data_IF_037983851567
#
_entry.id   IF_037983851567
#
_cell.length_a   1.000
_cell.length_b   1.000
_cell.length_c   1.000
_cell.angle_alpha   90.00
_cell.angle_beta   90.00
_cell.angle_gamma   90.00
#
_symmetry.space_group_name_H-M   'P 1'
#
loop_
_entity.id
_entity.type
_entity.pdbx_description
1 polymer ?
#
# COMPACT_ATOMS: atom_id res chain seq x y z
N UNK A 1 -10.52 0.21 -14.76
CA UNK A 1 -10.64 1.56 -14.21
C UNK A 1 -11.30 2.49 -15.52
N UNK A 2 -11.86 3.47 -15.00
CA UNK A 2 -12.52 4.72 -15.78
C UNK A 2 -11.26 5.65 -15.84
N UNK A 3 -11.89 6.97 -16.84
CA UNK A 3 -11.45 8.29 -16.61
C UNK A 3 -11.29 8.80 -15.84
N UNK A 4 -12.61 8.46 -15.33
CA UNK A 4 -13.15 9.61 -13.96
C UNK A 4 -11.45 9.55 -12.68
N UNK A 5 -11.04 7.85 -12.53
CA UNK A 5 -10.42 7.50 -11.95
C UNK A 5 -8.91 8.14 -11.94
N UNK A 6 -8.47 8.35 -13.22
CA UNK A 6 -7.38 9.26 -14.12
C UNK A 6 -7.44 10.88 -13.38
N UNK A 7 -8.91 11.29 -13.98
CA UNK A 7 -8.75 12.85 -13.51
C UNK A 7 -9.21 12.77 -12.16
N UNK A 8 -9.32 12.12 -11.45
CA UNK A 8 -9.40 11.97 -9.55
C UNK A 8 -7.67 12.11 -9.57
N UNK A 9 -7.32 11.51 -9.91
CA UNK A 9 -5.84 11.73 -9.65
C UNK A 9 -5.31 12.75 -9.89
N UNK A 10 -4.92 13.09 -11.29
CA UNK A 10 -4.51 14.00 -11.61
C UNK A 10 -5.12 15.82 -10.64
N UNK A 11 -6.24 15.55 -10.54
CA UNK A 11 -7.18 16.90 -9.14
C UNK A 11 -6.16 16.81 -8.31
N UNK A 12 -6.20 15.19 -7.35
CA UNK A 12 -5.50 14.86 -5.92
C UNK A 12 -4.00 15.18 -6.19
N UNK A 13 -3.01 15.08 -7.25
CA UNK A 13 -1.57 15.33 -7.85
C UNK A 13 -1.72 16.97 -7.58
N UNK A 14 -2.10 17.80 -8.17
CA UNK A 14 -2.51 18.99 -8.86
C UNK A 14 -2.65 19.90 -6.82
N UNK A 15 -3.86 19.31 -6.02
CA UNK A 15 -3.79 19.35 -4.73
C UNK A 15 -2.87 19.35 -3.63
N UNK A 16 -1.72 18.13 -3.52
CA UNK A 16 -0.77 17.64 -2.89
C UNK A 16 0.59 18.97 -3.47
N UNK A 17 0.59 19.06 -4.47
CA UNK A 17 1.54 19.73 -5.16
C UNK A 17 1.50 21.64 -4.60
N UNK A 18 -0.14 21.90 -4.95
CA UNK A 18 -0.24 23.36 -4.30
C UNK A 18 -0.07 23.11 -2.73
N UNK A 19 -0.11 22.64 -1.99
CA UNK A 19 -0.19 22.13 -0.44
C UNK A 19 1.17 22.39 -0.22
N UNK A 20 2.25 21.52 -0.88
CA UNK A 20 3.20 21.91 -0.63
C UNK A 20 3.69 23.19 -1.31
N UNK A 21 3.35 23.83 -2.05
CA UNK A 21 4.21 25.09 -2.24
C UNK A 21 3.65 25.98 -1.65
N UNK A 22 2.38 26.24 -1.12
CA UNK A 22 1.88 27.19 -0.21
C UNK A 22 2.32 26.97 0.83
N UNK A 23 2.07 25.84 1.71
CA UNK A 23 2.76 25.19 2.76
C UNK A 23 3.93 25.27 3.24
N UNK A 24 4.99 26.18 4.35
CA UNK A 24 6.25 25.58 4.70
C UNK A 24 6.15 24.41 5.33
N UNK A 25 5.17 24.34 6.14
CA UNK A 25 5.14 22.85 7.02
C UNK A 25 4.98 21.76 6.29
N UNK A 26 4.42 21.77 5.24
CA UNK A 26 4.38 20.43 4.20
C UNK A 26 5.79 20.78 3.49
N UNK A 27 6.63 21.12 2.93
CA UNK A 27 7.56 21.27 2.45
C UNK A 27 8.70 20.46 4.31
N UNK A 28 8.78 20.87 5.24
CA UNK A 28 9.16 20.74 6.21
C UNK A 28 9.18 19.30 6.50
N UNK A 29 7.60 18.80 6.35
CA UNK A 29 7.48 17.32 6.42
C UNK A 29 8.05 16.44 5.38
N UNK A 30 8.46 17.08 4.68
CA UNK A 30 9.05 16.12 3.06
C UNK A 30 10.47 16.30 3.19
N UNK A 31 11.13 16.91 3.81
CA UNK A 31 12.42 17.45 4.45
C UNK A 31 13.33 16.56 5.68
N UNK A 32 11.99 16.39 6.30
CA UNK A 32 12.45 15.99 7.86
C UNK A 32 11.95 14.47 7.50
N UNK A 33 11.02 13.53 6.67
CA UNK A 33 11.01 12.14 6.11
C UNK A 33 12.25 11.82 5.64
N UNK A 34 13.35 12.83 5.47
CA UNK A 34 14.48 12.05 4.29
C UNK A 34 15.65 11.81 5.82
N UNK A 35 15.47 12.30 7.16
CA UNK A 35 16.29 12.02 8.39
C UNK A 35 15.66 10.94 9.04
N UNK A 36 14.16 10.95 8.81
CA UNK A 36 13.75 10.08 9.72
C UNK A 36 14.49 8.67 9.77
N UNK A 37 14.84 8.12 8.18
CA UNK A 37 14.74 6.57 8.52
C UNK A 37 16.46 7.08 7.32
N UNK A 38 17.13 6.70 8.42
CA UNK A 38 19.07 7.19 7.80
C UNK A 38 18.92 5.15 7.49
N UNK A 39 19.54 4.89 5.87
CA UNK A 39 20.10 3.92 5.45
C UNK A 39 21.61 3.91 6.16
N UNK A 40 22.06 3.00 6.69
CA UNK A 40 23.54 3.15 6.52
C UNK A 40 24.42 3.15 5.50
N UNK A 41 23.63 3.20 4.06
CA UNK A 41 24.16 3.20 2.59
C UNK A 41 23.98 4.50 1.75
N UNK A 42 23.14 5.59 2.46
CA UNK A 42 22.32 6.37 1.86
C UNK A 42 23.31 7.97 1.94
N UNK A 43 24.39 7.95 2.49
CA UNK A 43 24.90 8.92 2.77
C UNK A 43 25.56 9.96 1.43
N UNK A 44 25.73 9.34 0.18
CA UNK A 44 25.52 10.59 -0.81
C UNK A 44 24.50 10.78 -1.42
N UNK A 45 23.09 10.41 -1.53
CA UNK A 45 22.11 10.36 -2.05
C UNK A 45 21.45 11.58 -1.25
N UNK A 46 21.42 11.31 0.38
CA UNK A 46 20.97 12.04 1.60
C UNK A 46 21.65 13.25 1.12
N UNK A 47 22.89 13.53 1.00
CA UNK A 47 23.08 15.06 0.96
C UNK A 47 22.90 15.86 -0.25
N UNK A 48 22.85 14.68 -1.74
CA UNK A 48 22.05 15.51 -2.83
C UNK A 48 20.65 15.85 -2.63
N UNK A 49 19.75 15.16 -2.08
CA UNK A 49 18.45 15.21 -1.47
C UNK A 49 18.42 16.61 -0.86
N UNK A 50 19.18 16.61 0.35
CA UNK A 50 19.00 17.84 1.11
C UNK A 50 19.06 18.96 0.20
N UNK A 51 20.39 18.88 -0.50
CA UNK A 51 20.67 20.10 -0.86
C UNK A 51 19.98 20.73 -2.21
N UNK A 52 19.34 19.41 -3.14
CA UNK A 52 17.81 19.83 -3.88
C UNK A 52 16.94 20.29 -3.31
N UNK A 53 16.76 19.55 -1.75
CA UNK A 53 15.32 20.44 -1.56
C UNK A 53 15.78 21.84 -0.46
N UNK A 54 17.29 22.38 -0.52
CA UNK A 54 17.28 23.58 -0.26
C UNK A 54 17.32 24.88 -1.81
N UNK A 55 17.98 23.85 -2.91
CA UNK A 55 18.37 24.52 -4.04
C UNK A 55 16.04 25.10 -4.15
N UNK A 56 15.01 23.98 -4.35
CA UNK A 56 13.93 24.19 -4.03
C UNK A 56 13.49 25.27 -3.71
N UNK A 57 13.54 25.15 -2.22
CA UNK A 57 13.11 26.18 -1.81
C UNK A 57 13.47 27.81 -1.93
N UNK A 58 14.60 27.66 -2.54
CA UNK A 58 15.30 29.41 -3.11
C UNK A 58 14.84 29.74 -4.45
N UNK A 59 14.59 28.18 -4.91
CA UNK A 59 13.54 28.30 -6.54
C UNK A 59 12.06 29.19 -6.28
N UNK A 60 11.59 28.51 -5.46
CA UNK A 60 10.23 28.69 -4.95
C UNK A 60 10.17 30.40 -4.20
N UNK A 61 11.24 30.73 -3.50
CA UNK A 61 10.96 31.92 -3.22
C UNK A 61 11.98 33.16 -4.53
N UNK A 62 12.51 33.03 -5.64
CA UNK A 62 13.32 33.47 -6.35
C UNK A 62 12.28 34.40 -6.79
N UNK A 63 12.74 35.71 -7.39
CA UNK A 63 11.67 36.87 -7.38
C UNK A 63 11.96 36.92 -8.97
N UNK A 64 12.98 36.58 -10.24
CA UNK A 64 13.08 36.23 -11.00
C UNK A 64 13.09 35.19 -11.72
N UNK A 65 12.52 35.09 -13.24
CA UNK A 65 11.96 34.00 -13.92
C UNK A 65 13.17 33.23 -14.07
N UNK A 66 14.25 33.61 -14.84
CA UNK A 66 15.24 33.07 -15.22
C UNK A 66 16.24 32.71 -13.90
N UNK A 67 16.70 33.51 -12.90
CA UNK A 67 17.28 32.49 -11.88
C UNK A 67 16.60 31.43 -11.51
N UNK A 68 15.22 31.73 -11.41
CA UNK A 68 14.14 30.23 -10.92
C UNK A 68 14.31 29.25 -11.96
N UNK A 69 14.06 29.26 -13.46
CA UNK A 69 14.89 28.08 -14.04
C UNK A 69 15.60 27.44 -13.89
N UNK A 70 17.07 28.29 -13.40
CA UNK A 70 18.05 27.82 -13.04
C UNK A 70 18.39 26.98 -12.16
N UNK A 71 17.72 27.33 -10.73
CA UNK A 71 17.73 26.85 -9.70
C UNK A 71 16.79 25.69 -9.76
N UNK A 72 15.55 25.58 -10.37
CA UNK A 72 14.87 24.32 -10.88
C UNK A 72 15.67 23.42 -11.71
N UNK A 73 16.51 23.98 -12.69
CA UNK A 73 17.53 22.73 -13.33
C UNK A 73 18.37 22.22 -12.54
N UNK A 74 18.93 22.77 -11.69
CA UNK A 74 19.69 22.11 -10.69
C UNK A 74 19.49 21.23 -9.47
N UNK A 75 17.95 21.82 -9.16
CA UNK A 75 17.41 20.95 -7.89
C UNK A 75 16.76 20.07 -8.76
N UNK A 76 16.44 19.60 -10.43
CA UNK A 76 16.42 18.56 -10.73
C UNK A 76 17.17 17.69 -10.93
N UNK A 77 18.89 18.13 -11.01
CA UNK A 77 19.79 17.50 -11.63
C UNK A 77 20.17 16.31 -10.25
N UNK A 78 20.13 17.36 -9.25
CA UNK A 78 20.69 16.81 -7.67
C UNK A 78 19.27 15.57 -7.56
N UNK A 79 18.40 15.84 -7.65
CA UNK A 79 16.90 14.74 -7.42
C UNK A 79 16.96 13.51 -8.02
N UNK A 80 17.46 14.04 -9.77
CA UNK A 80 17.63 12.84 -10.46
C UNK A 80 19.09 12.11 -10.30
N UNK A 81 19.77 12.39 -9.83
CA UNK A 81 21.26 12.25 -9.24
C UNK A 81 21.29 10.90 -7.22
N UNK A 82 19.96 11.44 -7.10
CA UNK A 82 19.67 10.85 -5.59
C UNK A 82 18.46 9.57 -5.75
N UNK A 83 18.46 9.15 -7.28
CA UNK A 83 17.47 8.18 -7.44
C UNK A 83 18.64 7.27 -7.82
N UNK A 84 18.09 5.84 -7.21
CA UNK A 84 18.85 4.53 -7.74
C UNK A 84 19.34 4.54 -5.85
N UNK A 85 19.16 4.95 -5.34
CA UNK A 85 18.97 5.12 -3.44
C UNK A 85 18.29 3.63 -3.20
N UNK A 86 18.24 3.80 -2.17
CA UNK A 86 17.34 2.77 -1.01
C UNK A 86 15.61 3.36 -1.80
N UNK A 87 14.40 2.64 -1.30
CA UNK A 87 13.01 2.90 -1.76
C UNK A 87 12.73 3.88 -1.73
N UNK A 88 12.48 4.23 -0.12
CA UNK A 88 12.27 5.46 0.49
C UNK A 88 12.59 6.73 -0.03
N UNK A 89 13.90 6.94 0.16
CA UNK A 89 14.91 7.94 -0.34
C UNK A 89 14.56 8.39 -2.03
N UNK A 90 14.13 7.70 -2.64
CA UNK A 90 14.30 7.61 -4.30
C UNK A 90 12.41 8.11 -4.13
N UNK A 91 11.10 7.47 -3.41
CA UNK A 91 10.25 8.11 -3.59
C UNK A 91 10.37 9.29 -2.80
N UNK A 92 10.93 10.16 -1.74
CA UNK A 92 10.89 11.43 -1.24
C UNK A 92 11.51 12.33 -2.66
N UNK A 93 12.74 11.47 -2.92
CA UNK A 93 13.46 12.45 -4.45
C UNK A 93 12.27 12.70 -5.74
N UNK A 94 11.27 11.33 -5.95
CA UNK A 94 10.23 11.54 -6.82
C UNK A 94 9.21 12.54 -6.04
N UNK A 95 8.81 12.70 -4.86
CA UNK A 95 7.83 14.09 -4.24
C UNK A 95 8.16 15.24 -4.67
N UNK A 96 9.53 15.27 -4.56
CA UNK A 96 10.62 17.18 -4.49
C UNK A 96 10.54 16.83 -6.30
N UNK A 97 10.48 15.96 -7.34
CA UNK A 97 10.23 16.12 -8.91
C UNK A 97 8.90 16.71 -8.86
N UNK A 98 7.96 16.00 -8.80
CA UNK A 98 6.81 16.31 -8.36
C UNK A 98 6.15 17.52 -8.19
N UNK A 99 6.97 18.36 -7.13
CA UNK A 99 7.02 19.65 -7.13
C UNK A 99 7.43 20.92 -7.95
N UNK A 100 8.58 19.90 -8.44
CA UNK A 100 10.23 21.13 -9.51
C UNK A 100 8.64 20.87 -10.66
N UNK A 101 8.35 19.56 -10.94
CA UNK A 101 7.52 19.78 -12.38
C UNK A 101 6.21 20.57 -12.20
N UNK A 102 5.46 20.22 -10.88
CA UNK A 102 4.48 21.59 -10.97
C UNK A 102 4.65 23.16 -11.15
N UNK A 103 6.01 23.05 -10.79
CA UNK A 103 6.33 24.53 -11.06
C UNK A 103 7.10 25.27 -11.99
N UNK A 104 7.24 24.25 -13.12
CA UNK A 104 7.46 24.02 -14.60
C UNK A 104 6.15 24.41 -15.60
N UNK A 105 4.90 24.25 -15.10
CA UNK A 105 3.65 24.27 -15.37
C UNK A 105 3.20 22.45 -15.74
N UNK A 106 4.46 21.67 -15.94
CA UNK A 106 3.70 20.65 -15.91
C UNK A 106 3.24 19.86 -15.48
N UNK A 107 1.52 19.26 -15.38
CA UNK A 107 0.99 18.66 -14.37
C UNK A 107 1.37 16.96 -14.53
N UNK A 108 1.26 16.94 -15.79
CA UNK A 108 1.02 15.32 -15.68
C UNK A 108 2.13 14.75 -15.68
N UNK A 109 3.37 15.02 -15.61
CA UNK A 109 5.24 15.43 -15.36
C UNK A 109 5.41 14.86 -13.77
N UNK A 110 4.82 15.97 -13.38
CA UNK A 110 4.53 16.36 -11.61
C UNK A 110 3.46 14.86 -11.04
N UNK A 111 1.99 14.80 -11.87
CA UNK A 111 1.63 13.37 -11.27
C UNK A 111 2.19 12.01 -11.59
N UNK A 112 3.25 11.89 -12.61
CA UNK A 112 4.11 10.74 -13.02
C UNK A 112 5.09 10.50 -11.46
N UNK A 113 5.75 11.06 -11.40
CA UNK A 113 6.62 11.71 -10.14
C UNK A 113 6.02 10.86 -9.32
N UNK A 114 4.85 11.41 -8.93
CA UNK A 114 3.87 11.35 -7.34
C UNK A 114 3.61 9.54 -7.64
N UNK A 115 2.85 8.89 -8.88
CA UNK A 115 3.15 7.65 -9.10
C UNK A 115 4.22 7.30 -8.90
N UNK A 116 5.72 7.53 -9.11
CA UNK A 116 6.55 6.62 -8.88
C UNK A 116 6.76 6.87 -7.69
N UNK A 117 6.74 7.66 -6.92
CA UNK A 117 6.73 7.80 -5.10
C UNK A 117 6.05 6.55 -4.65
N UNK A 118 4.63 6.54 -4.99
CA UNK A 118 4.18 5.04 -4.77
C UNK A 118 4.27 3.76 -5.21
N UNK A 119 4.86 3.78 -6.21
CA UNK A 119 5.71 2.90 -6.98
C UNK A 119 6.84 2.00 -6.29
N UNK A 120 7.82 3.31 -5.79
CA UNK A 120 9.09 2.87 -5.13
C UNK A 120 8.84 2.78 -3.53
N UNK A 121 8.08 3.65 -3.10
CA UNK A 121 7.89 2.91 -1.75
C UNK A 121 6.60 3.36 -1.04
N UNK A 122 6.15 2.22 -1.56
CA UNK A 122 4.06 2.48 -1.18
C UNK A 122 3.82 2.55 0.46
N UNK A 123 4.28 1.98 1.53
CA UNK A 123 4.42 1.67 2.58
C UNK A 123 4.54 3.43 3.40
N UNK A 124 5.96 4.24 2.89
CA UNK A 124 5.64 5.89 3.39
C UNK A 124 5.18 6.54 2.77
N UNK A 125 4.51 6.13 1.58
CA UNK A 125 4.33 6.79 0.54
C UNK A 125 2.72 7.20 1.03
N UNK A 126 1.71 5.97 1.34
CA UNK A 126 0.54 6.11 1.75
C UNK A 126 0.65 6.12 3.43
N UNK A 127 1.11 6.11 3.88
CA UNK A 127 1.20 6.33 5.73
C UNK A 127 2.06 7.98 5.36
N UNK A 128 3.07 8.09 5.15
CA UNK A 128 4.23 9.61 5.82
C UNK A 128 4.06 10.52 4.85
N UNK A 129 4.10 10.53 3.69
CA UNK A 129 4.19 11.23 2.78
C UNK A 129 3.05 12.09 1.85
N UNK A 130 2.41 11.44 1.41
CA UNK A 130 1.46 11.32 0.70
C UNK A 130 0.00 10.83 1.06
N UNK A 131 -0.53 10.56 2.60
CA UNK A 131 -1.58 10.34 2.79
C UNK A 131 -3.08 10.39 1.86
N UNK A 132 -3.22 11.73 2.11
CA UNK A 132 -4.70 12.14 1.33
C UNK A 132 -4.01 11.57 -0.20
N UNK A 133 -2.85 11.63 -0.83
CA UNK A 133 -3.32 11.60 -2.02
C UNK A 133 -3.70 9.99 -2.52
N UNK A 134 -3.86 8.95 -1.28
CA UNK A 134 -3.27 7.83 -1.61
C UNK A 134 -5.11 7.01 -0.71
N UNK A 135 -5.40 8.03 0.02
CA UNK A 135 -6.27 7.84 0.23
C UNK A 135 -7.63 8.49 -0.81
N UNK A 136 -7.81 9.86 -1.24
CA UNK A 136 -8.49 9.82 -1.99
C UNK A 136 -8.78 9.68 -3.35
N UNK A 137 -7.67 8.58 -3.61
CA UNK A 137 -7.55 8.20 -5.21
C UNK A 137 -7.18 6.81 -5.35
N UNK A 138 -6.49 6.22 -4.41
CA UNK A 138 -6.46 4.84 -4.70
C UNK A 138 -6.59 3.84 -3.41
N UNK A 139 -7.60 4.60 -2.78
CA UNK A 139 -8.67 3.43 -1.73
C UNK A 139 -9.45 2.77 -2.55
N UNK A 140 -10.14 3.86 -3.02
CA UNK A 140 -11.59 3.13 -3.86
C UNK A 140 -11.36 2.05 -4.62
N UNK A 141 -10.14 1.84 -5.55
CA UNK A 141 -9.84 0.64 -6.62
C UNK A 141 -9.78 -0.38 -5.79
N UNK A 142 -8.85 -0.18 -4.12
CA UNK A 142 -8.34 -1.18 -3.44
C UNK A 142 -9.78 -1.71 -2.45
N UNK A 143 -10.72 -1.20 -2.48
CA UNK A 143 -11.65 -1.49 -1.74
C UNK A 143 -12.10 -3.11 -1.43
N UNK A 144 -12.22 -4.04 -2.49
CA UNK A 144 -12.26 -5.63 -2.42
C UNK A 144 -11.27 -5.93 -1.51
N UNK A 145 -10.07 -5.62 -1.69
CA UNK A 145 -9.09 -6.03 -0.47
C UNK A 145 -9.35 -5.44 0.80
N UNK A 146 -9.84 -4.59 1.12
CA UNK A 146 -10.22 -4.27 2.27
C UNK A 146 -11.11 -5.21 2.96
N UNK A 147 -12.01 -5.43 2.59
CA UNK A 147 -13.36 -6.07 2.54
C UNK A 147 -13.08 -7.56 3.05
N UNK A 148 -11.85 -8.17 1.95
CA UNK A 148 -11.23 -9.63 1.88
C UNK A 148 -10.83 -9.44 3.39
N UNK A 149 -9.77 -8.72 4.21
CA UNK A 149 -9.09 -8.12 5.14
C UNK A 149 -10.13 -8.14 6.46
N UNK A 150 -10.98 -7.14 6.14
CA UNK A 150 -12.25 -7.47 7.64
C UNK A 150 -12.85 -8.78 7.39
N UNK A 151 -13.32 -9.39 6.05
CA UNK A 151 -14.43 -10.80 6.64
C UNK A 151 -13.13 -11.55 7.56
N UNK A 152 -11.91 -11.89 7.32
CA UNK A 152 -10.75 -12.63 7.72
C UNK A 152 -10.89 -12.45 9.25
N UNK A 153 -10.68 -11.06 9.16
CA UNK A 153 -10.15 -10.32 10.44
C UNK A 153 -11.49 -10.98 11.45
N UNK A 154 -13.06 -11.12 11.18
CA UNK A 154 -14.00 -11.02 11.62
C UNK A 154 -14.13 -13.07 11.77
N UNK A 155 -13.64 -13.50 10.97
CA UNK A 155 -13.63 -14.73 11.06
C UNK A 155 -12.74 -15.22 12.02
N UNK A 156 -11.63 -14.68 12.67
CA UNK A 156 -10.75 -15.34 13.42
C UNK A 156 -11.22 -14.52 14.78
N UNK A 157 -11.98 -13.67 14.89
CA UNK A 157 -12.68 -12.62 16.37
C UNK A 157 -13.78 -13.87 16.76
N UNK A 158 -14.51 -14.17 15.72
CA UNK A 158 -15.72 -15.16 15.55
C UNK A 158 -15.85 -16.64 16.04
N UNK A 159 -13.98 -16.63 16.05
CA UNK A 159 -13.91 -18.10 16.30
C UNK A 159 -13.38 -18.28 17.72
N UNK A 160 -12.67 -17.21 18.46
CA UNK A 160 -12.92 -16.63 20.02
C UNK A 160 -13.72 -16.67 20.31
N UNK A 161 -15.23 -16.34 19.69
CA UNK A 161 -16.10 -16.20 21.07
C UNK A 161 -16.98 -17.55 20.17
N UNK A 162 -17.02 -18.61 20.13
CA UNK A 162 -17.64 -19.93 19.53
C UNK A 162 -17.01 -20.80 20.67
N UNK A 163 -15.48 -20.86 20.45
CA UNK A 163 -14.58 -21.69 21.39
C UNK A 163 -15.05 -21.92 22.69
N UNK A 164 -15.50 -20.44 23.21
CA UNK A 164 -16.04 -19.73 24.68
C UNK A 164 -17.31 -20.64 25.16
N UNK A 165 -18.38 -20.27 23.98
CA UNK A 165 -19.75 -20.77 23.93
C UNK A 165 -19.38 -22.52 24.40
N UNK A 166 -18.80 -23.07 23.70
CA UNK A 166 -18.41 -24.69 23.54
C UNK A 166 -18.18 -24.82 25.41
N UNK A 167 -17.08 -24.35 26.35
CA UNK A 167 -16.87 -23.99 27.33
C UNK A 167 -17.40 -23.67 28.77
N UNK A 168 -18.22 -22.82 28.80
CA UNK A 168 -19.02 -22.35 29.13
C UNK A 168 -20.91 -22.78 28.99
N UNK A 169 -21.53 -23.73 29.31
CA UNK A 169 -22.82 -23.92 29.09
C UNK A 169 -23.58 -22.65 29.16
N UNK A 170 -24.07 -22.28 27.68
CA UNK A 170 -25.26 -21.16 27.63
C UNK A 170 -24.74 -19.92 28.78
N UNK A 171 -24.96 -18.92 27.78
CA UNK A 171 -24.23 -17.56 27.82
C UNK A 171 -24.98 -16.96 25.93
N UNK A 172 -26.19 -16.33 26.38
CA UNK A 172 -26.87 -15.99 24.92
C UNK A 172 -25.85 -15.48 23.83
N UNK A 173 -25.76 -16.05 22.43
CA UNK A 173 -25.46 -15.71 21.33
C UNK A 173 -25.56 -13.82 21.69
N UNK A 174 -24.34 -13.44 21.88
CA UNK A 174 -23.87 -12.30 20.99
C UNK A 174 -24.13 -11.81 19.90
N UNK A 175 -25.06 -11.42 19.10
CA UNK A 175 -25.30 -10.63 17.47
C UNK A 175 -24.33 -10.20 17.38
N UNK A 176 -22.93 -11.10 17.02
CA UNK A 176 -21.85 -10.31 16.29
C UNK A 176 -21.93 -9.61 15.03
N UNK A 177 -22.78 -9.08 14.71
CA UNK A 177 -22.78 -8.38 13.22
C UNK A 177 -22.10 -6.96 13.44
N UNK A 178 -20.71 -7.43 13.15
CA UNK A 178 -20.12 -6.10 13.21
C UNK A 178 -20.34 -5.25 11.34
N UNK A 179 -21.52 -4.73 11.57
CA UNK A 179 -21.57 -3.40 10.23
C UNK A 179 -20.80 -2.47 11.07
N UNK A 180 -19.99 -1.43 10.45
CA UNK A 180 -19.62 0.04 10.35
C UNK A 180 -20.70 1.22 11.66
N UNK A 181 -21.67 0.38 11.37
CA UNK A 181 -22.55 1.70 12.02
C UNK A 181 -23.20 0.80 13.70
N UNK A 182 -22.46 -0.16 13.84
CA UNK A 182 -22.77 -0.71 15.17
C UNK A 182 -21.79 0.05 16.52
N UNK A 183 -21.60 1.26 16.86
CA UNK A 183 -20.88 2.14 17.73
C UNK A 183 -21.36 2.16 19.14
N UNK A 184 -21.79 1.10 19.58
CA UNK A 184 -22.14 0.22 21.05
C UNK A 184 -21.46 -1.30 21.33
N UNK A 185 -19.99 -1.50 20.34
CA UNK A 185 -19.66 -2.27 20.85
C UNK A 185 -19.12 -1.84 22.33
N UNK A 186 -19.52 -2.66 23.33
CA UNK A 186 -19.70 -2.22 24.77
C UNK A 186 -18.12 -2.22 25.09
N UNK A 187 -16.88 -1.19 25.85
CA UNK A 187 -15.88 -1.41 25.86
C UNK A 187 -15.47 -2.68 26.80
N UNK A 188 -16.43 -2.77 27.65
CA UNK A 188 -16.41 -4.55 28.35
C UNK A 188 -16.32 -5.52 27.77
N UNK A 189 -16.83 -5.43 26.62
CA UNK A 189 -17.33 -6.67 25.75
C UNK A 189 -15.80 -6.62 25.13
N UNK A 190 -15.15 -5.65 24.79
CA UNK A 190 -13.75 -5.73 23.98
C UNK A 190 -12.62 -6.26 24.66
N UNK A 191 -12.46 -5.42 25.94
CA UNK A 191 -11.60 -5.96 27.01
C UNK A 191 -11.69 -6.96 27.76
N UNK A 192 -13.16 -7.96 27.18
CA UNK A 192 -13.03 -9.30 27.60
C UNK A 192 -12.73 -10.24 26.40
N UNK A 193 -12.92 -9.63 25.36
CA UNK A 193 -12.34 -10.43 23.84
C UNK A 193 -11.10 -10.32 24.04
N UNK A 194 -10.29 -9.45 24.49
CA UNK A 194 -8.82 -9.35 24.53
C UNK A 194 -8.27 -10.17 25.68
N UNK A 195 -9.17 -9.75 26.53
CA UNK A 195 -8.47 -10.68 27.80
C UNK A 195 -8.51 -12.45 27.87
N UNK A 196 -9.20 -12.72 26.69
CA UNK A 196 -9.46 -14.13 26.70
C UNK A 196 -8.67 -14.88 25.00
N UNK A 197 -8.33 -13.86 24.43
CA UNK A 197 -7.35 -14.34 23.05
C UNK A 197 -6.39 -14.87 23.62
N UNK A 198 -6.15 -16.33 22.73
CA UNK A 198 -4.76 -17.56 23.23
C UNK A 198 -3.98 -16.96 22.38
N UNK A 199 -2.32 -17.00 22.45
CA UNK A 199 -1.62 -16.47 22.11
C UNK A 199 -1.75 -17.16 20.70
N UNK A 200 -1.99 -18.46 19.95
CA UNK A 200 -2.15 -18.41 18.43
C UNK A 200 -2.97 -17.69 17.98
N UNK A 201 -4.27 -17.45 18.66
CA UNK A 201 -5.20 -16.16 17.76
C UNK A 201 -4.52 -14.67 17.75
N UNK A 202 -3.52 -14.30 18.66
CA UNK A 202 -2.99 -12.87 18.12
C UNK A 202 -1.82 -13.28 17.59
N UNK A 203 -1.15 -14.47 17.24
CA UNK A 203 -0.31 -14.56 16.22
C UNK A 203 -0.82 -14.58 14.82
N UNK A 204 -2.28 -15.07 14.82
CA UNK A 204 -3.29 -15.54 13.44
C UNK A 204 -3.75 -14.11 13.46
N UNK A 205 -3.88 -13.37 14.26
CA UNK A 205 -4.03 -12.05 13.80
C UNK A 205 -3.17 -10.89 13.28
N UNK A 206 -1.71 -11.05 13.77
CA UNK A 206 -0.66 -10.54 13.60
C UNK A 206 -0.11 -11.07 11.81
N UNK A 207 -0.12 -11.80 11.59
CA UNK A 207 -0.02 -13.32 10.50
C UNK A 207 -0.33 -11.76 9.18
N UNK A 208 -2.27 -12.03 9.57
CA UNK A 208 -3.10 -11.79 8.57
C UNK A 208 -2.58 -10.05 8.39
N UNK A 209 -2.38 -9.43 9.66
CA UNK A 209 -2.06 -8.03 9.32
C UNK A 209 -1.14 -7.38 8.65
N UNK A 210 -0.43 -8.68 8.73
CA UNK A 210 1.43 -8.37 7.77
C UNK A 210 0.82 -8.78 6.64
N UNK A 211 0.37 -9.68 6.48
CA UNK A 211 -0.24 -10.37 4.85
C UNK A 211 -0.87 -9.20 4.29
N UNK A 212 -2.00 -8.63 5.05
CA UNK A 212 -2.41 -7.81 4.29
C UNK A 212 -1.91 -6.23 3.98
N UNK A 213 -1.20 -6.07 4.30
CA UNK A 213 0.25 -4.33 4.56
C UNK A 213 0.75 -4.89 3.12
N UNK A 214 1.82 -5.97 3.23
CA UNK A 214 2.19 -6.61 2.11
C UNK A 214 1.14 -6.78 0.70
N UNK A 215 0.14 -7.16 1.07
CA UNK A 215 -0.54 -7.19 -0.19
C UNK A 215 -1.26 -5.85 -0.54
N UNK A 216 -1.07 -4.78 0.49
CA UNK A 216 -1.56 -3.24 -0.07
C UNK A 216 -0.52 -2.66 -0.29
N UNK A 217 1.04 -2.69 -0.26
CA UNK A 217 1.67 -2.18 -1.23
C UNK A 217 1.77 -2.73 -2.11
N UNK A 218 1.84 -3.98 -2.63
CA UNK A 218 2.16 -4.74 -4.12
C UNK A 218 0.91 -4.19 -5.05
N UNK A 219 -0.32 -3.59 -4.41
CA UNK A 219 -1.68 -3.64 -4.99
C UNK A 219 -1.40 -2.31 -5.28
N UNK A 220 -1.09 -0.99 -4.80
CA UNK A 220 -0.45 -0.05 -4.56
C UNK A 220 0.49 -0.05 -5.69
N UNK A 221 1.80 -0.72 -5.63
CA UNK A 221 2.64 -0.36 -6.44
C UNK A 221 1.82 -0.73 -7.81
N UNK A 222 1.03 -1.79 -8.06
CA UNK A 222 0.07 -2.49 -9.60
C UNK A 222 -0.32 -1.15 -10.09
N UNK A 223 -0.75 -0.61 -9.04
CA UNK A 223 -2.36 0.70 -9.41
C UNK A 223 -1.18 2.05 -9.80
N UNK A 224 -0.12 2.01 -8.91
CA UNK A 224 0.40 3.12 -9.53
C UNK A 224 1.34 3.06 -10.96
N UNK A 225 2.05 1.60 -11.12
CA UNK A 225 2.27 1.44 -12.57
C UNK A 225 1.18 1.61 -13.70
N UNK A 226 0.09 0.99 -13.34
CA UNK A 226 -0.92 1.42 -14.45
C UNK A 226 -1.50 2.53 -14.77
N UNK A 227 -1.45 3.40 -13.68
CA UNK A 227 -1.93 4.65 -13.83
C UNK A 227 -0.89 5.75 -14.54
N UNK A 228 0.47 5.51 -14.43
CA UNK A 228 1.79 6.09 -14.89
C UNK A 228 1.57 5.32 -16.42
N UNK A 229 1.69 4.66 -17.02
CA UNK A 229 1.14 3.73 -18.31
C UNK A 229 0.23 4.53 -18.58
N UNK A 230 -0.90 4.86 -18.41
CA UNK A 230 -1.99 5.65 -18.88
C UNK A 230 -1.84 7.03 -19.13
N UNK A 231 -1.28 7.32 -18.69
CA UNK A 231 -0.70 8.89 -18.41
C UNK A 231 0.18 8.68 -19.63
N UNK A 232 1.28 7.79 -19.53
CA UNK A 232 1.96 7.71 -21.14
C UNK A 232 1.34 7.41 -22.13
N UNK A 233 0.90 6.54 -22.08
CA UNK A 233 -0.37 6.38 -23.77
C UNK A 233 -1.19 7.50 -23.95
N UNK A 234 -1.74 8.67 -23.04
CA UNK A 234 -2.26 10.02 -23.00
C UNK A 234 -1.63 10.82 -23.90
N UNK A 235 -0.36 10.99 -23.59
CA UNK A 235 0.09 11.89 -24.25
C UNK A 235 1.12 11.87 -25.62
N UNK A 236 1.12 10.30 -26.28
CA UNK A 236 1.33 10.12 -27.38
C UNK A 236 0.96 9.97 -28.44
N UNK A 237 -0.69 10.25 -29.08
CA UNK A 237 -1.64 10.24 -30.28
C UNK A 237 -2.61 9.17 -30.38
N UNK A 238 -3.86 9.53 -30.68
CA UNK A 238 -4.67 8.82 -31.38
C UNK A 238 -4.99 7.05 -30.85
N UNK A 239 -6.49 7.08 -30.30
CA UNK A 239 -7.11 5.62 -30.29
C UNK A 239 -7.04 5.01 -31.46
N UNK A 240 -6.10 4.51 -32.03
CA UNK A 240 -5.71 3.45 -33.28
C UNK A 240 -5.34 2.54 -32.56
N UNK A 241 -6.24 1.40 -32.58
CA UNK A 241 -6.20 -0.15 -31.99
C UNK A 241 -5.19 -0.60 -30.51
N UNK A 242 -6.56 -0.18 -29.81
CA UNK A 242 -5.89 -0.80 -28.82
C UNK A 242 -5.90 -2.77 -29.22
N UNK A 243 -5.18 -3.39 -29.63
CA UNK A 243 -5.39 -4.84 -29.77
C UNK A 243 -5.49 -4.81 -28.05
N UNK A 244 -6.62 -5.87 -28.34
CA UNK A 244 -7.15 -6.71 -27.05
C UNK A 244 -5.91 -7.34 -25.99
N UNK A 245 -5.17 -5.85 -25.05
CA UNK A 245 -4.32 -6.45 -24.24
C UNK A 245 -4.98 -7.40 -23.10
N UNK A 246 -4.68 -8.52 -22.89
CA UNK A 246 -5.11 -9.66 -21.88
C UNK A 246 -5.75 -8.76 -20.71
N UNK A 247 -6.66 -9.08 -19.91
CA UNK A 247 -6.69 -8.83 -18.85
C UNK A 247 -6.14 -9.16 -17.88
N UNK A 248 -4.96 -7.86 -17.33
CA UNK A 248 -4.05 -8.60 -16.37
C UNK A 248 -4.63 -8.42 -14.99
N UNK A 249 -4.85 -9.70 -14.27
CA UNK A 249 -5.22 -9.73 -12.76
C UNK A 249 -5.21 -8.70 -12.13
N UNK A 250 -5.57 -7.45 -11.89
CA UNK A 250 -5.24 -6.56 -11.18
C UNK A 250 -5.52 -6.47 -9.62
N UNK A 251 -5.08 -8.01 -9.58
CA UNK A 251 -5.12 -8.00 -7.74
C UNK A 251 -4.26 -9.46 -7.13
N UNK A 252 -3.69 -9.40 -6.25
CA UNK A 252 -3.09 -10.07 -5.56
C UNK A 252 -4.17 -10.41 -4.19
N UNK A 253 -4.65 -11.19 -4.11
CA UNK A 253 -5.70 -11.48 -3.26
C UNK A 253 -5.07 -12.30 -2.06
N UNK A 254 -5.34 -11.79 -1.12
CA UNK A 254 -4.47 -11.68 0.88
C UNK A 254 -4.16 -13.37 0.97
N UNK A 255 -5.05 -14.19 0.37
CA UNK A 255 -5.03 -15.39 1.40
C UNK A 255 -4.34 -16.92 0.41
N UNK A 256 -3.11 -16.62 0.33
CA UNK A 256 -2.68 -18.15 0.63
C UNK A 256 -1.55 -18.10 1.46
N UNK A 257 -0.83 -17.81 2.12
CA UNK A 257 0.03 -17.49 3.34
C UNK A 257 -0.56 -17.80 4.46
N UNK A 258 -1.51 -17.68 4.75
CA UNK A 258 -2.26 -17.96 6.70
C UNK A 258 -2.86 -19.59 6.34
N UNK A 259 -3.58 -19.68 5.30
CA UNK A 259 -3.79 -21.05 6.15
C UNK A 259 -2.93 -22.63 5.41
N UNK A 260 -1.72 -22.32 4.59
CA UNK A 260 -0.52 -23.12 4.22
C UNK A 260 -0.15 -23.69 5.26
N UNK A 261 -0.16 -23.33 6.43
CA UNK A 261 1.03 -23.48 7.89
C UNK A 261 0.09 -25.02 8.83
N UNK A 262 -1.04 -25.11 8.29
CA UNK A 262 -2.13 -26.22 9.17
C UNK A 262 -2.35 -27.34 8.76
N UNK A 263 -1.57 -27.33 6.93
CA UNK A 263 -1.74 -28.79 6.60
C UNK A 263 -0.47 -29.45 6.17
N UNK A 264 0.40 -29.14 7.07
CA UNK A 264 1.50 -30.50 7.47
C UNK A 264 1.28 -31.29 8.44
N UNK A 265 0.29 -31.53 9.08
CA UNK A 265 0.51 -32.08 10.41
C UNK A 265 -1.00 -33.24 10.60
N UNK A 266 -1.48 -33.89 9.60
CA UNK A 266 -2.52 -34.74 9.22
C UNK A 266 -2.03 -35.59 8.31
N UNK A 267 -1.59 -37.23 8.49
CA UNK A 267 -1.72 -38.22 7.99
C UNK A 267 0.03 -38.65 7.80
N UNK A 268 0.30 -39.45 8.83
CA UNK A 268 1.45 -41.12 8.75
C UNK A 268 0.45 -42.06 8.79
N UNK A 269 -0.53 -41.85 7.64
CA UNK A 269 -1.23 -43.29 7.32
C UNK A 269 0.37 -44.70 7.09
N UNK A 270 0.62 -45.48 7.71
CA UNK A 270 1.73 -46.30 7.13
C UNK A 270 1.94 -47.15 5.60
N UNK A 271 2.89 -46.95 5.62
CA UNK A 271 3.65 -47.53 4.59
C UNK A 271 3.05 -49.20 3.77
N UNK A 272 2.50 -49.16 2.72
CA UNK A 272 2.26 -50.56 2.17
C UNK A 272 3.35 -51.71 2.29
N UNK A 273 2.76 -52.32 2.29
CA UNK A 273 4.00 -53.91 2.28
C UNK A 273 2.55 -54.92 2.03
N UNK A 274 3.39 -55.97 1.12
CA UNK A 274 2.66 -57.69 0.56
C UNK A 274 1.82 -57.23 0.18
N UNK A 275 2.53 -57.49 -1.40
CA UNK A 275 1.78 -58.83 -2.38
C UNK A 275 1.53 -59.87 -2.47
N UNK A 276 0.02 -60.20 -2.22
CA UNK A 276 -0.54 -61.96 -2.31
C UNK A 276 -1.68 -62.06 -2.65
N UNK A 277 -1.94 -62.79 -3.90
CA UNK A 277 -3.31 -63.02 -4.45
C UNK A 277 -4.31 -63.94 -3.96
N UNK A 278 -5.50 -64.08 -4.26
CA UNK A 278 -6.37 -64.65 -4.76
C UNK A 278 -7.03 -66.00 -3.72
N UNK A 279 -8.37 -65.91 -3.18
CA UNK A 279 -9.40 -66.72 -3.42
C UNK A 279 -10.29 -66.77 -2.27
N UNK A 280 -11.51 -66.63 -3.27
CA UNK A 280 -12.57 -67.69 -2.03
C UNK A 280 -13.29 -66.77 -1.12
N UNK A 281 -14.42 -65.99 -1.60
CA UNK A 281 -15.40 -65.59 -0.60
C UNK A 281 -15.93 -66.70 0.27
N UNK A 282 -16.31 -65.73 1.66
CA UNK A 282 -17.05 -65.18 2.33
C UNK A 282 -16.56 -64.47 3.81
N UNK A 283 -17.68 -63.79 3.95
CA UNK A 283 -17.45 -62.64 4.80
C UNK A 283 -17.79 -63.46 5.99
N UNK A 284 -16.61 -62.81 7.32
CA UNK A 284 -17.18 -62.57 8.51
C UNK A 284 -17.04 -61.26 9.07
#
# INVERSE_FOLDING_TARGET
MSSATVSNFLHQASLFSKEVLSQPDARLRLRRSLVARPSSNAEPSLSSLQLAAETLDRAILAPDSDSRLDLLDRAEELLLSALGGDPHTSAVAFLHLAVVSTLRGNPVRSARFLLDAFASDPSSARGDLAPKVWEESLVQPLLPLHRLFYAEKQAILASVSSEFQDRQGSMSALDFSFTSESLAFDEASRRQLLSRMSNETVEELRMLEDAYEEALDENTKLLANFLREFLENSEGKELTNTKKKKKKKFFVPVIHKVRGIRVSGAEKLPEKTGDAGFRDGRYN
#
